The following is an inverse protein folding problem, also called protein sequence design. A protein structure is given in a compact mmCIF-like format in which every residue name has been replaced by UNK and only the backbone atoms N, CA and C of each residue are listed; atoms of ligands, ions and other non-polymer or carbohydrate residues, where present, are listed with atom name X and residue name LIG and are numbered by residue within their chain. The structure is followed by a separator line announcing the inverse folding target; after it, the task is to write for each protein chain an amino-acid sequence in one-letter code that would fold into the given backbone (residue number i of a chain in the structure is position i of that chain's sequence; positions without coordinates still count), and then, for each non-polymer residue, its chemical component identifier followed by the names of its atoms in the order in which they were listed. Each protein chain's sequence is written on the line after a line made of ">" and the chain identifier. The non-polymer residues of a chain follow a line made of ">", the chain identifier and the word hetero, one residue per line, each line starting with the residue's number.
data_IF_121468777547
#
_entry.id   IF_121468777547
#
_cell.length_a   1.000
_cell.length_b   1.000
_cell.length_c   1.000
_cell.angle_alpha   90.00
_cell.angle_beta   90.00
_cell.angle_gamma   90.00
#
_symmetry.space_group_name_H-M   'P 1'
#
loop_
_entity.id
_entity.type
_entity.pdbx_description
1 polymer ?
#
# COMPACT_ATOMS: atom_id res chain seq x y z
N UNK A 1 1.61 -7.03 -6.99
CA UNK A 1 1.87 -6.20 -8.21
C UNK A 1 0.85 -6.16 -8.89
N UNK A 2 0.51 -5.31 -9.61
CA UNK A 2 -0.50 -5.42 -10.54
C UNK A 2 0.12 -5.89 -12.01
N UNK A 3 -0.57 -6.46 -13.05
CA UNK A 3 -0.24 -6.76 -14.82
C UNK A 3 -1.74 -6.18 -15.26
N UNK A 4 -2.07 -6.06 -16.91
CA UNK A 4 -2.51 -6.14 -17.46
C UNK A 4 -2.77 -7.64 -17.98
N UNK A 5 -3.44 -7.75 -18.51
CA UNK A 5 -4.11 -8.66 -19.57
C UNK A 5 -3.97 -7.68 -21.18
N UNK A 6 -2.84 -8.50 -21.74
CA UNK A 6 -2.36 -8.29 -22.99
C UNK A 6 -3.33 -9.12 -24.30
N UNK A 7 -3.44 -10.37 -24.08
CA UNK A 7 -4.86 -11.15 -24.67
C UNK A 7 -5.63 -11.79 -23.63
N UNK A 8 -6.34 -12.80 -24.23
CA UNK A 8 -7.25 -13.50 -23.51
C UNK A 8 -6.67 -14.51 -23.60
N UNK A 9 -6.97 -15.46 -21.80
CA UNK A 9 -5.82 -16.78 -21.83
C UNK A 9 -7.01 -17.86 -21.23
N UNK A 10 -7.16 -18.45 -21.76
CA UNK A 10 -8.17 -19.31 -21.27
C UNK A 10 -6.97 -20.39 -20.70
N UNK A 11 -7.13 -21.19 -19.40
CA UNK A 11 -6.46 -21.93 -18.55
C UNK A 11 -6.57 -23.65 -19.28
N UNK A 12 -5.39 -24.41 -19.40
CA UNK A 12 -5.47 -25.51 -19.61
C UNK A 12 -5.75 -26.55 -18.84
N UNK A 13 -4.33 -26.70 -17.73
CA UNK A 13 -4.15 -26.55 -15.95
C UNK A 13 -5.46 -26.49 -14.99
N UNK A 14 -5.45 -27.05 -14.35
CA UNK A 14 -5.94 -27.01 -13.41
C UNK A 14 -5.41 -25.98 -11.91
N UNK A 15 -4.23 -25.59 -12.25
CA UNK A 15 -3.22 -24.64 -11.33
C UNK A 15 -2.75 -23.19 -12.34
N UNK A 16 -3.88 -23.33 -13.68
CA UNK A 16 -3.62 -21.87 -14.32
C UNK A 16 -4.98 -20.87 -13.87
N UNK A 17 -4.68 -19.71 -14.23
CA UNK A 17 -5.82 -18.82 -14.36
C UNK A 17 -5.86 -18.08 -15.08
N UNK A 18 -7.84 -18.28 -16.01
CA UNK A 18 -7.94 -17.42 -16.95
C UNK A 18 -8.82 -16.19 -16.77
N UNK A 19 -7.94 -15.39 -17.85
CA UNK A 19 -8.22 -14.27 -17.90
C UNK A 19 -8.92 -13.32 -19.08
N UNK A 20 -9.15 -11.90 -19.50
CA UNK A 20 -9.64 -11.58 -20.73
C UNK A 20 -8.57 -10.55 -20.45
N UNK A 21 -8.46 -10.11 -21.79
CA UNK A 21 -7.62 -9.23 -22.73
C UNK A 21 -8.28 -7.29 -21.73
N UNK A 22 -7.29 -7.37 -20.93
CA UNK A 22 -7.49 -6.18 -20.14
C UNK A 22 -7.80 -6.15 -18.81
N UNK A 23 -8.21 -7.67 -18.07
CA UNK A 23 -8.12 -7.51 -16.87
C UNK A 23 -7.35 -6.96 -16.44
N UNK A 24 -7.59 -6.79 -15.04
CA UNK A 24 -6.06 -6.53 -13.94
C UNK A 24 -5.97 -7.58 -13.10
N UNK A 25 -5.07 -8.00 -13.16
CA UNK A 25 -4.64 -9.17 -12.09
C UNK A 25 -3.10 -9.01 -11.05
N UNK A 26 -3.24 -9.32 -9.85
CA UNK A 26 -2.74 -9.31 -8.80
C UNK A 26 -1.50 -10.32 -9.06
N UNK A 27 -0.16 -9.44 -9.52
CA UNK A 27 0.74 -10.68 -9.15
C UNK A 27 1.40 -11.06 -7.75
N UNK A 28 1.19 -12.05 -7.54
CA UNK A 28 1.32 -12.94 -6.12
C UNK A 28 2.90 -13.32 -6.40
N UNK A 29 3.23 -14.14 -7.72
CA UNK A 29 4.48 -14.43 -7.43
C UNK A 29 5.75 -14.04 -8.79
N UNK A 30 6.19 -14.22 -9.17
CA UNK A 30 7.41 -13.78 -10.13
C UNK A 30 8.64 -14.61 -10.47
N UNK A 31 9.03 -15.21 -9.48
CA UNK A 31 10.18 -15.92 -9.18
C UNK A 31 10.07 -17.53 -9.16
N UNK A 32 8.86 -18.20 -8.93
CA UNK A 32 9.10 -19.77 -9.53
C UNK A 32 9.28 -20.05 -10.23
N UNK A 33 8.93 -19.72 -11.89
CA UNK A 33 8.74 -20.02 -13.22
C UNK A 33 9.26 -19.17 -13.70
N UNK A 34 10.30 -19.00 -15.19
CA UNK A 34 10.75 -18.27 -15.58
C UNK A 34 9.56 -17.61 -16.72
N UNK A 35 8.57 -18.61 -17.09
CA UNK A 35 7.49 -17.83 -18.40
C UNK A 35 6.31 -18.13 -17.68
N UNK A 36 5.79 -18.11 -16.71
CA UNK A 36 5.00 -18.58 -15.64
C UNK A 36 4.83 -17.65 -14.18
N UNK A 37 3.69 -16.42 -14.07
CA UNK A 37 3.73 -15.55 -12.94
C UNK A 37 2.68 -16.66 -12.48
N UNK A 38 2.61 -16.14 -10.41
CA UNK A 38 1.44 -16.50 -9.79
C UNK A 38 0.98 -15.50 -9.94
N UNK A 39 -0.68 -15.63 -9.88
CA UNK A 39 -1.28 -14.43 -10.24
C UNK A 39 -2.38 -14.57 -9.66
N UNK A 40 -3.24 -13.31 -8.90
CA UNK A 40 -4.90 -13.85 -8.45
C UNK A 40 -6.08 -12.99 -9.23
N UNK A 41 -6.86 -13.47 -9.49
CA UNK A 41 -8.02 -12.91 -10.10
C UNK A 41 -9.74 -12.73 -9.41
N UNK A 42 -10.43 -11.72 -9.23
CA UNK A 42 -11.32 -12.03 -8.11
C UNK A 42 -11.42 -13.18 -7.08
N UNK A 43 -10.59 -13.70 -6.30
CA UNK A 43 -9.97 -13.76 -5.23
C UNK A 43 -9.69 -15.43 -5.64
N UNK A 44 -9.46 -15.77 -7.27
CA UNK A 44 -8.78 -17.30 -7.32
C UNK A 44 -7.30 -17.00 -8.05
N UNK A 45 -6.40 -17.63 -7.29
CA UNK A 45 -5.22 -17.73 -7.71
C UNK A 45 -4.71 -18.95 -8.83
N UNK A 46 -4.08 -18.75 -9.51
CA UNK A 46 -3.28 -19.69 -10.06
C UNK A 46 -2.20 -19.07 -11.18
N UNK A 47 -1.65 -19.83 -12.36
CA UNK A 47 -0.63 -19.62 -12.53
C UNK A 47 -0.92 -18.89 -14.07
N UNK A 48 -0.65 -17.55 -14.56
CA UNK A 48 -0.42 -17.10 -15.47
C UNK A 48 0.68 -16.49 -16.78
N UNK A 49 0.57 -17.17 -18.19
CA UNK A 49 1.72 -16.81 -18.71
C UNK A 49 2.49 -15.43 -18.83
N UNK A 50 3.62 -15.06 -18.57
CA UNK A 50 4.32 -14.05 -18.41
C UNK A 50 3.87 -12.87 -19.86
N UNK A 51 4.03 -13.86 -21.21
CA UNK A 51 3.55 -13.29 -22.04
C UNK A 51 2.14 -12.96 -22.38
N UNK A 52 1.62 -12.90 -21.72
CA UNK A 52 -0.09 -12.62 -22.32
C UNK A 52 -0.85 -11.41 -21.13
N UNK A 53 0.45 -11.23 -20.27
CA UNK A 53 0.53 -9.75 -19.19
C UNK A 53 1.35 -9.08 -19.26
N UNK A 54 1.06 -7.66 -19.40
CA UNK A 54 1.97 -6.47 -18.65
C UNK A 54 1.94 -5.98 -17.45
N UNK A 55 3.23 -6.51 -16.45
CA UNK A 55 3.30 -6.05 -15.72
C UNK A 55 3.44 -4.30 -15.20
N UNK A 56 3.07 -3.72 -14.70
CA UNK A 56 2.97 -2.20 -14.09
C UNK A 56 4.22 -2.00 -13.49
N UNK A 57 5.22 -1.41 -14.28
CA UNK A 57 6.84 -1.49 -13.05
C UNK A 57 6.24 -0.40 -12.19
N UNK A 58 6.75 -0.49 -11.36
CA UNK A 58 6.73 0.42 -9.97
C UNK A 58 7.92 0.84 -9.31
N UNK A 59 8.41 2.32 -9.38
CA UNK A 59 9.82 3.08 -9.21
C UNK A 59 10.18 2.24 -7.67
N UNK A 60 8.96 1.87 -6.92
CA UNK A 60 9.60 1.82 -5.83
C UNK A 60 9.77 0.06 -5.39
N UNK A 61 9.28 -0.59 -6.49
CA UNK A 61 9.42 -2.35 -6.24
C UNK A 61 10.90 -2.93 -6.65
N UNK A 62 11.64 -3.24 -5.76
CA UNK A 62 13.22 -3.43 -5.80
C UNK A 62 13.70 -5.19 -6.23
N UNK A 63 12.17 -6.28 -6.03
CA UNK A 63 12.82 -7.12 -6.18
C UNK A 63 13.01 -8.10 -5.43
N UNK A 64 13.77 -9.37 -5.61
CA UNK A 64 14.51 -9.64 -4.27
C UNK A 64 15.84 -9.23 -3.66
N UNK A 65 16.20 -7.93 -3.37
CA UNK A 65 17.21 -7.57 -2.77
C UNK A 65 17.33 -8.08 -1.01
N UNK A 66 18.08 -8.11 -0.55
CA UNK A 66 18.46 -8.17 1.00
C UNK A 66 17.77 -7.18 1.69
N UNK A 67 17.30 -7.61 3.09
CA UNK A 67 17.35 -6.39 3.60
C UNK A 67 18.60 -5.73 4.28
N UNK A 68 19.61 -5.94 3.63
CA UNK A 68 20.73 -4.77 4.50
C UNK A 68 21.05 -4.26 3.20
N UNK A 69 20.57 -4.59 1.82
CA UNK A 69 20.67 -4.06 0.45
C UNK A 69 19.71 -3.09 0.47
N UNK A 70 18.49 -2.92 0.96
CA UNK A 70 17.71 -2.27 1.36
C UNK A 70 17.75 -1.00 1.80
N UNK A 71 18.34 -1.44 3.60
CA UNK A 71 19.04 -0.25 3.94
C UNK A 71 20.19 0.36 3.32
N UNK A 72 21.31 -0.04 3.13
CA UNK A 72 22.02 0.45 2.12
C UNK A 72 21.81 2.01 1.24
N UNK A 73 20.89 1.29 0.37
CA UNK A 73 19.55 2.49 -0.73
C UNK A 73 19.43 3.04 -0.04
N UNK A 74 18.46 3.17 0.94
CA UNK A 74 17.84 4.00 1.87
C UNK A 74 18.68 4.83 2.68
N UNK A 75 19.65 4.56 3.81
CA UNK A 75 20.22 5.33 4.17
C UNK A 75 21.73 5.96 3.42
N UNK A 76 21.88 5.88 1.73
CA UNK A 76 22.90 6.33 1.36
C UNK A 76 23.02 8.02 1.20
N UNK A 77 24.28 7.98 1.41
CA UNK A 77 24.94 9.82 2.18
C UNK A 77 25.56 9.56 0.78
N UNK A 78 25.48 11.28 0.41
CA UNK A 78 26.05 11.88 -0.67
C UNK A 78 27.86 12.20 -0.56
N UNK A 79 28.58 11.76 -1.05
CA UNK A 79 30.21 11.68 -0.37
C UNK A 79 30.73 12.66 -0.01
N UNK A 80 30.48 14.15 -1.02
CA UNK A 80 30.86 15.34 -0.61
C UNK A 80 30.44 16.25 0.72
N UNK A 81 28.67 15.79 0.70
CA UNK A 81 28.16 16.08 1.83
C UNK A 81 28.27 15.42 3.71
N UNK A 82 28.27 14.19 3.06
CA UNK A 82 28.05 13.29 4.36
C UNK A 82 26.39 13.63 4.40
N UNK A 83 25.42 13.80 3.66
CA UNK A 83 23.70 13.88 4.47
C UNK A 83 23.34 13.33 3.51
N UNK A 84 22.24 12.10 4.02
CA UNK A 84 21.62 11.39 3.59
C UNK A 84 20.77 12.04 2.23
N UNK A 85 21.25 11.49 1.05
CA UNK A 85 20.56 11.49 0.21
C UNK A 85 18.88 11.66 -0.34
N UNK A 86 18.58 10.57 0.63
CA UNK A 86 16.86 10.28 0.51
C UNK A 86 16.01 10.92 1.56
N UNK A 87 14.91 11.48 1.50
CA UNK A 87 13.97 11.89 2.24
C UNK A 87 13.94 11.35 3.27
N UNK A 88 13.16 12.01 4.43
CA UNK A 88 12.20 11.31 5.47
C UNK A 88 11.26 10.40 4.90
N UNK A 89 10.85 9.19 5.09
CA UNK A 89 9.72 8.38 4.55
C UNK A 89 10.24 7.86 3.04
N UNK A 90 11.22 7.74 2.98
CA UNK A 90 11.61 7.08 1.96
C UNK A 90 11.48 6.23 1.67
N UNK A 91 10.64 5.20 0.94
CA UNK A 91 10.47 3.83 1.12
C UNK A 91 10.85 2.94 -0.11
N UNK A 92 11.21 2.13 -0.26
CA UNK A 92 10.78 0.42 -1.56
C UNK A 92 9.90 -0.84 -0.79
N UNK A 93 9.48 -1.31 -1.63
CA UNK A 93 9.17 -2.84 -1.37
C UNK A 93 10.16 -3.77 -2.02
N UNK A 94 9.94 -4.55 -1.20
CA UNK A 94 10.99 -5.72 -1.63
C UNK A 94 10.23 -7.56 -1.05
N UNK A 95 10.52 -8.40 -2.29
CA UNK A 95 10.32 -9.84 -1.61
C UNK A 95 10.71 -9.87 -0.41
N UNK A 96 10.04 -10.08 0.46
CA UNK A 96 10.55 -10.99 1.85
C UNK A 96 11.37 -11.93 1.49
N UNK A 97 12.40 -12.20 2.41
CA UNK A 97 13.48 -12.98 2.46
C UNK A 97 13.19 -14.52 3.39
N UNK A 98 12.49 -14.08 4.17
CA UNK A 98 12.15 -15.32 5.28
C UNK A 98 10.67 -16.12 4.76
N UNK A 99 9.99 -15.47 3.23
CA UNK A 99 8.65 -15.80 3.08
C UNK A 99 8.93 -15.58 1.94
N UNK A 100 8.74 -16.46 0.82
CA UNK A 100 8.72 -16.50 -0.31
C UNK A 100 7.10 -15.96 -0.86
N UNK A 101 7.11 -15.28 -1.71
CA UNK A 101 6.14 -14.61 -2.11
C UNK A 101 5.24 -13.58 -1.21
N UNK A 102 5.53 -13.19 0.16
CA UNK A 102 5.42 -11.93 0.28
C UNK A 102 5.86 -10.51 0.11
N UNK A 103 5.81 -9.54 0.71
CA UNK A 103 6.47 -8.29 0.92
C UNK A 103 6.95 -7.70 1.82
N UNK A 104 8.01 -7.41 1.59
CA UNK A 104 8.40 -6.64 3.17
C UNK A 104 8.51 -5.21 2.49
N UNK A 105 7.71 -4.17 3.23
CA UNK A 105 8.23 -2.62 3.02
C UNK A 105 9.34 -2.05 3.86
N UNK A 106 10.68 -1.28 3.43
CA UNK A 106 11.11 -0.57 4.30
C UNK A 106 11.14 0.73 4.21
N UNK A 107 11.26 1.50 5.09
CA UNK A 107 10.94 2.65 5.49
C UNK A 107 12.55 3.57 6.06
N UNK A 108 12.64 4.55 5.19
CA UNK A 108 13.74 5.21 5.87
C UNK A 108 13.06 6.28 6.94
N UNK A 109 13.51 6.36 8.31
CA UNK A 109 13.20 7.12 9.54
C UNK A 109 14.25 7.65 10.34
N UNK A 110 14.50 8.42 9.93
CA UNK A 110 15.68 9.25 10.60
C UNK A 110 17.43 8.66 10.02
N UNK A 111 18.17 8.17 10.93
CA UNK A 111 19.06 7.40 10.06
C UNK A 111 18.88 6.03 10.43
N UNK A 112 17.76 5.56 10.48
CA UNK A 112 17.40 4.02 10.38
C UNK A 112 16.50 3.74 9.66
N UNK A 113 16.63 2.55 9.32
CA UNK A 113 15.50 1.85 8.33
C UNK A 113 14.48 0.75 9.56
N UNK A 114 13.02 1.22 9.05
CA UNK A 114 12.14 0.40 9.70
C UNK A 114 11.46 -0.82 8.66
N UNK A 115 11.66 -1.72 8.93
CA UNK A 115 10.78 -2.76 7.76
C UNK A 115 9.80 -3.64 8.48
N UNK A 116 8.54 -3.18 7.38
CA UNK A 116 7.16 -3.63 7.68
C UNK A 116 7.40 -5.35 7.30
N UNK A 117 6.79 -6.02 7.44
CA UNK A 117 5.98 -7.39 6.41
C UNK A 117 4.61 -7.15 6.27
N UNK A 118 4.44 -6.79 4.99
CA UNK A 118 3.48 -7.22 4.51
C UNK A 118 2.27 -8.07 4.65
N UNK A 119 1.42 -8.12 5.24
CA UNK A 119 0.43 -9.03 5.66
C UNK A 119 -0.73 -9.45 4.58
N UNK A 120 -0.95 -10.78 4.59
CA UNK A 120 -1.93 -10.97 3.27
C UNK A 120 -3.04 -11.89 4.23
N UNK A 121 -4.68 -11.55 3.92
CA UNK A 121 -5.50 -12.34 4.92
C UNK A 121 -5.83 -13.55 3.71
N UNK A 122 -6.73 -14.19 4.28
CA UNK A 122 -7.44 -15.42 3.90
C UNK A 122 -8.26 -14.93 2.87
N UNK A 123 -8.48 -13.61 2.53
CA UNK A 123 -9.29 -13.38 1.72
C UNK A 123 -8.49 -12.71 0.08
N UNK A 124 -6.98 -12.79 0.69
CA UNK A 124 -6.08 -12.02 -0.21
C UNK A 124 -5.43 -10.67 -0.26
N UNK A 125 -6.01 -10.11 1.00
CA UNK A 125 -5.97 -8.79 0.91
C UNK A 125 -4.39 -8.26 1.49
N UNK A 126 -4.25 -7.06 1.26
CA UNK A 126 -2.64 -6.82 1.98
C UNK A 126 -3.55 -5.75 3.23
N UNK A 127 -2.10 -5.78 4.04
CA UNK A 127 -2.58 -4.84 5.64
C UNK A 127 -0.82 -4.95 6.02
N UNK A 128 -1.01 -3.58 7.07
CA UNK A 128 0.41 -3.60 7.93
C UNK A 128 0.06 -3.55 9.35
N UNK A 129 -1.41 -3.03 9.58
CA UNK A 129 -2.23 -3.20 10.42
C UNK A 129 -3.61 -3.55 10.74
N UNK A 130 -4.46 -2.69 10.66
CA UNK A 130 -5.96 -2.93 10.55
C UNK A 130 -6.44 -2.59 9.17
N UNK A 131 -6.21 -1.60 8.50
CA UNK A 131 -7.02 -1.58 7.43
C UNK A 131 -6.06 -2.09 6.29
N UNK A 132 -7.37 -2.81 5.24
CA UNK A 132 -7.03 -4.29 4.36
C UNK A 132 -7.17 -3.37 2.98
N UNK A 133 -6.27 -4.13 2.19
CA UNK A 133 -6.27 -3.35 0.66
C UNK A 133 -6.15 -4.80 -0.55
N UNK A 134 -6.70 -4.46 -1.39
CA UNK A 134 -7.18 -5.30 -2.57
C UNK A 134 -5.67 -5.24 -3.59
N UNK A 135 -4.65 -4.29 -3.23
CA UNK A 135 -3.42 -4.75 -3.73
C UNK A 135 -2.14 -3.97 -2.78
N UNK A 136 -0.88 -4.17 -3.31
CA UNK A 136 0.12 -3.42 -2.21
C UNK A 136 0.02 -2.26 -2.91
N UNK A 137 -0.58 -1.52 -4.44
CA UNK A 137 -0.58 -0.10 -4.67
C UNK A 137 -1.05 0.56 -3.70
N UNK A 138 -2.63 -0.12 -3.69
CA UNK A 138 -3.76 0.80 -2.85
C UNK A 138 -2.99 1.06 -1.40
N UNK A 139 -2.42 -0.27 -0.77
CA UNK A 139 -1.69 0.30 0.52
C UNK A 139 -0.43 1.33 0.63
N UNK A 140 0.46 1.05 -0.44
CA UNK A 140 1.49 2.23 -0.66
C UNK A 140 0.71 3.72 -0.85
N UNK A 141 -0.32 3.95 -1.50
CA UNK A 141 -1.22 5.04 -2.22
C UNK A 141 -1.95 5.42 -0.73
N UNK A 142 -2.29 4.65 0.15
CA UNK A 142 -2.85 4.99 1.75
C UNK A 142 -1.70 5.30 2.64
N UNK A 143 -0.95 4.96 2.65
CA UNK A 143 0.60 5.50 3.60
C UNK A 143 1.14 6.86 2.86
N UNK A 144 0.90 6.92 1.85
CA UNK A 144 1.37 8.58 1.53
C UNK A 144 1.16 9.61 2.46
N UNK A 145 -0.46 9.21 2.71
CA UNK A 145 -1.20 10.36 2.99
C UNK A 145 -1.33 9.89 5.06
N UNK A 146 -1.33 8.62 5.23
CA UNK A 146 -1.43 8.35 6.54
C UNK A 146 -0.18 7.36 7.36
N UNK A 147 0.33 7.41 8.56
CA UNK A 147 1.61 7.57 8.82
C UNK A 147 1.63 5.37 8.78
N UNK A 148 2.92 5.32 8.26
CA UNK A 148 2.99 3.21 8.44
C UNK A 148 3.30 3.04 9.83
N UNK A 149 3.92 3.84 10.74
CA UNK A 149 4.01 3.87 12.09
C UNK A 149 3.40 4.14 13.01
N UNK A 150 2.93 3.87 14.17
CA UNK A 150 1.88 4.39 15.12
C UNK A 150 2.50 5.00 16.00
N UNK A 151 3.81 5.30 16.15
CA UNK A 151 4.61 5.45 17.40
C UNK A 151 4.91 7.02 16.68
N UNK A 152 4.99 7.53 15.56
CA UNK A 152 5.92 8.77 15.04
C UNK A 152 5.06 9.03 13.32
N UNK A 153 4.85 10.13 13.04
CA UNK A 153 4.44 10.53 11.67
C UNK A 153 5.02 9.94 10.65
N UNK A 154 5.05 9.11 10.18
CA UNK A 154 6.47 8.98 8.80
C UNK A 154 5.26 8.28 8.03
N UNK A 155 5.16 9.53 6.91
CA UNK A 155 4.32 8.98 5.59
C UNK A 155 5.47 8.44 4.49
N UNK A 156 4.68 7.47 3.89
CA UNK A 156 5.72 7.50 2.25
C UNK A 156 6.26 8.58 1.66
N UNK A 157 7.40 8.11 1.10
CA UNK A 157 7.43 9.17 -0.09
C UNK A 157 8.49 8.83 -1.46
N UNK A 158 8.47 8.95 -2.23
CA UNK A 158 9.49 8.29 -3.01
C UNK A 158 10.59 8.88 -3.04
N UNK A 159 11.59 7.80 -3.08
CA UNK A 159 13.12 8.08 -3.34
C UNK A 159 13.11 9.08 -4.17
N UNK A 160 13.95 10.24 -4.37
CA UNK A 160 14.93 10.96 -5.12
C UNK A 160 15.17 10.94 -6.53
N UNK A 161 15.11 11.29 -7.13
CA UNK A 161 15.06 10.65 -8.83
C UNK A 161 16.33 10.51 -9.13
N UNK A 162 17.49 10.96 -8.25
CA UNK A 162 19.08 11.03 -9.30
C UNK A 162 19.70 9.84 -9.23
N UNK A 163 18.98 8.77 -8.76
CA UNK A 163 19.36 7.10 -9.21
C UNK A 163 18.57 5.91 -9.47
N UNK A 164 17.99 6.42 -10.42
CA UNK A 164 17.19 5.15 -10.99
C UNK A 164 18.38 4.92 -12.36
N UNK A 165 19.04 4.80 -12.07
CA UNK A 165 20.47 4.32 -13.10
C UNK A 165 20.91 2.97 -12.86
N UNK A 166 20.70 1.97 -12.54
CA UNK A 166 21.73 0.52 -12.91
C UNK A 166 20.78 -0.96 -12.37
N UNK A 167 19.13 -0.88 -12.87
CA UNK A 167 18.90 -2.29 -12.81
C UNK A 167 18.37 -2.42 -14.33
N UNK A 168 19.40 -2.34 -15.03
CA UNK A 168 19.19 -2.84 -16.81
C UNK A 168 18.04 -3.94 -16.78
N UNK A 169 16.78 -3.59 -17.15
CA UNK A 169 16.13 -4.74 -17.96
C UNK A 169 15.79 -3.99 -19.24
N UNK A 170 17.18 -4.07 -19.86
CA UNK A 170 16.94 -4.08 -21.48
C UNK A 170 16.12 -4.65 -22.29
N UNK A 171 14.66 -4.09 -22.04
CA UNK A 171 13.83 -4.15 -22.80
C UNK A 171 12.40 -3.03 -22.30
N UNK A 172 12.78 -2.54 -22.69
CA UNK A 172 11.59 -1.31 -22.93
C UNK A 172 11.74 0.03 -24.00
N UNK A 173 10.12 -0.25 -24.80
CA UNK A 173 10.30 0.46 -25.64
C UNK A 173 9.44 1.71 -25.53
N UNK A 174 10.39 2.83 -25.56
CA UNK A 174 10.28 4.33 -25.30
C UNK A 174 8.87 4.45 -26.49
N UNK A 175 8.11 5.46 -25.56
CA UNK A 175 7.54 6.74 -26.40
C UNK A 175 5.93 6.40 -26.10
N UNK A 176 5.30 7.27 -25.42
CA UNK A 176 4.26 8.32 -25.86
C UNK A 176 4.23 9.33 -24.81
N UNK A 177 3.95 10.53 -25.94
CA UNK A 177 4.34 11.95 -25.47
C UNK A 177 2.79 12.55 -24.64
N UNK A 178 2.78 13.20 -23.58
CA UNK A 178 1.55 14.52 -23.85
C UNK A 178 0.32 13.99 -24.01
N UNK A 179 -0.57 13.59 -22.83
CA UNK A 179 -1.76 14.36 -22.47
C UNK A 179 -1.52 15.26 -21.26
N UNK A 180 -1.84 16.55 -21.47
CA UNK A 180 -2.25 17.69 -20.84
C UNK A 180 -3.55 17.32 -20.78
N UNK A 181 -4.03 16.97 -19.22
CA UNK A 181 -5.57 17.37 -19.01
C UNK A 181 -5.80 18.35 -18.02
N UNK A 182 -6.48 19.17 -18.32
CA UNK A 182 -6.53 20.14 -17.08
C UNK A 182 -7.06 19.85 -16.01
N UNK A 183 -7.02 20.22 -14.38
CA UNK A 183 -7.62 19.47 -13.16
C UNK A 183 -8.55 20.99 -13.07
N UNK A 184 -10.01 20.70 -12.60
CA UNK A 184 -10.87 21.15 -11.81
C UNK A 184 -9.98 22.22 -10.72
N UNK A 185 -10.54 23.13 -10.60
CA UNK A 185 -9.64 23.90 -9.41
C UNK A 185 -10.73 23.51 -8.29
N UNK A 186 -9.47 23.47 -6.70
CA UNK A 186 -9.73 22.67 -5.75
C UNK A 186 -11.01 23.79 -4.95
N UNK A 187 -12.15 23.01 -4.28
CA UNK A 187 -13.26 23.60 -3.53
C UNK A 187 -12.61 24.75 -2.55
N UNK A 188 -12.95 25.51 -2.08
CA UNK A 188 -13.08 26.88 -1.09
C UNK A 188 -12.25 25.90 0.45
N UNK A 189 -11.21 26.13 1.01
CA UNK A 189 -11.20 25.71 2.43
C UNK A 189 -12.01 26.53 3.18
N UNK A 190 -13.10 26.08 4.00
CA UNK A 190 -14.14 26.35 5.13
C UNK A 190 -13.58 26.09 6.28
N UNK A 191 -13.62 27.22 6.82
CA UNK A 191 -12.56 27.71 8.38
C UNK A 191 -12.97 26.31 9.59
N UNK A 192 -12.04 26.11 10.24
CA UNK A 192 -11.93 25.22 11.46
C UNK A 192 -13.46 25.98 11.84
N UNK A 193 -14.47 25.30 12.62
CA UNK A 193 -15.22 25.47 13.65
C UNK A 193 -15.45 23.84 14.14
N UNK A 194 -14.87 24.60 15.86
CA UNK A 194 -14.88 23.44 17.26
C UNK A 194 -16.69 22.26 16.72
N UNK A 195 -16.07 21.21 16.99
CA UNK A 195 -16.97 20.31 16.85
C UNK A 195 -17.62 19.84 17.97
N UNK A 196 -18.50 20.65 18.38
CA UNK A 196 -18.95 19.71 19.79
C UNK A 196 -20.51 19.14 19.01
N UNK A 197 -20.69 18.02 18.60
CA UNK A 197 -21.50 16.87 18.69
C UNK A 197 -21.55 16.09 17.15
N UNK A 198 -20.93 16.03 16.42
CA UNK A 198 -20.88 15.35 14.65
C UNK A 198 -21.28 14.08 14.91
N UNK A 199 -22.11 13.58 14.38
CA UNK A 199 -22.68 12.20 14.63
C UNK A 199 -22.09 11.21 13.33
N UNK A 200 -21.59 10.14 13.52
CA UNK A 200 -20.86 9.75 12.96
C UNK A 200 -21.20 8.24 12.76
N UNK A 201 -21.36 7.02 11.63
CA UNK A 201 -21.96 5.57 11.49
C UNK A 201 -20.76 4.74 11.21
N UNK A 202 -20.66 3.79 12.14
CA UNK A 202 -19.56 2.85 11.30
C UNK A 202 -19.59 2.00 9.87
N UNK A 203 -19.21 1.97 9.66
CA UNK A 203 -19.04 1.98 7.93
C UNK A 203 -18.36 0.06 8.15
N UNK A 204 -17.48 -0.14 9.04
CA UNK A 204 -17.04 -1.65 9.06
C UNK A 204 -17.35 -2.10 10.55
N UNK A 205 -16.89 -3.39 10.59
CA UNK A 205 -16.61 -3.77 12.20
C UNK A 205 -15.74 -3.69 12.18
N UNK A 206 -15.37 -3.42 13.18
CA UNK A 206 -13.84 -2.88 14.12
C UNK A 206 -13.62 -4.09 15.47
N UNK A 207 -13.26 -4.61 16.04
CA UNK A 207 -12.59 -5.11 16.89
C UNK A 207 -11.29 -4.82 17.93
N UNK A 208 -12.03 -4.26 18.91
CA UNK A 208 -10.30 -3.87 19.66
C UNK A 208 -9.21 -4.79 19.78
N UNK A 209 -7.75 -4.17 19.78
CA UNK A 209 -6.98 -5.43 19.94
C UNK A 209 -6.17 -4.66 21.10
N UNK A 210 -6.29 -3.72 21.37
CA UNK A 210 -5.17 -2.76 22.58
C UNK A 210 -5.87 -2.30 23.44
N UNK A 211 -5.88 -1.76 24.58
CA UNK A 211 -6.55 -1.45 25.63
C UNK A 211 -6.96 0.21 25.75
N UNK A 212 -7.82 0.63 25.56
CA UNK A 212 -7.89 1.57 25.53
C UNK A 212 -9.04 1.97 23.65
N UNK A 213 -8.90 0.71 23.17
CA UNK A 213 -9.75 0.68 21.72
C UNK A 213 -11.62 0.31 21.96
N UNK A 214 -12.48 0.92 21.09
CA UNK A 214 -13.83 0.10 21.25
C UNK A 214 -14.42 -0.66 20.33
N UNK A 215 -15.00 -1.65 20.50
CA UNK A 215 -15.63 -2.48 19.19
C UNK A 215 -16.73 -1.53 18.46
N UNK A 216 -16.46 -1.98 17.27
CA UNK A 216 -17.75 -1.16 16.82
C UNK A 216 -18.14 -2.15 15.69
N UNK A 217 -19.51 -1.99 15.43
CA UNK A 217 -20.59 -2.87 14.78
C UNK A 217 -21.03 -2.02 13.43
N UNK A 218 -20.76 -2.31 12.14
CA UNK A 218 -21.20 -1.77 11.03
C UNK A 218 -22.74 -1.55 11.45
N UNK A 219 -22.67 0.32 11.15
CA UNK A 219 -24.05 0.87 11.25
C UNK A 219 -24.07 1.37 13.08
N UNK A 220 -23.60 1.45 13.87
CA UNK A 220 -23.74 1.60 14.75
C UNK A 220 -23.19 3.20 14.94
N UNK A 221 -24.32 3.95 16.13
CA UNK A 221 -23.90 5.62 15.61
C UNK A 221 -22.85 5.61 16.89
N UNK A 222 -21.68 6.93 15.97
CA UNK A 222 -20.70 7.93 17.20
C UNK A 222 -20.66 8.32 17.63
N UNK A 223 -20.77 8.86 18.76
CA UNK A 223 -20.65 10.37 18.74
C UNK A 223 -19.60 10.76 19.23
N UNK A 224 -18.63 11.45 18.24
CA UNK A 224 -17.42 12.13 18.36
C UNK A 224 -16.66 12.90 19.57
N UNK A 225 -15.84 12.47 20.04
CA UNK A 225 -15.51 13.20 21.07
C UNK A 225 -13.83 13.80 20.78
N UNK A 226 -12.93 13.51 19.69
CA UNK A 226 -12.06 13.68 19.47
C UNK A 226 -11.33 13.28 17.91
N UNK A 227 -10.88 14.46 17.14
CA UNK A 227 -10.91 13.72 15.97
C UNK A 227 -9.45 14.27 15.49
N UNK A 228 -8.13 14.83 16.69
CA UNK A 228 -7.02 15.63 16.61
C UNK A 228 -6.23 14.76 16.00
N UNK A 229 -6.22 13.37 15.87
CA UNK A 229 -5.25 12.58 15.46
C UNK A 229 -5.97 12.11 13.87
N UNK A 230 -5.12 12.05 12.35
CA UNK A 230 -5.78 11.71 11.20
C UNK A 230 -6.38 10.27 11.20
N UNK A 231 -5.64 9.02 12.28
CA UNK A 231 -5.84 7.59 11.83
C UNK A 231 -6.96 7.53 13.04
N UNK A 232 -6.55 7.78 13.93
CA UNK A 232 -7.66 7.17 15.18
C UNK A 232 -8.46 8.49 15.99
N UNK A 233 -9.35 7.89 16.42
CA UNK A 233 -10.81 9.10 16.90
C UNK A 233 -11.10 8.16 18.18
N UNK A 234 -11.64 9.37 18.44
CA UNK A 234 -11.94 8.96 20.01
C UNK A 234 -13.61 8.94 20.26
N UNK A 235 -14.02 8.16 20.35
CA UNK A 235 -15.71 8.57 20.53
C UNK A 235 -16.41 7.25 21.49
N UNK A 236 -17.83 7.60 21.70
CA UNK A 236 -18.34 7.22 22.68
C UNK A 236 -19.74 5.82 21.45
N UNK A 237 -19.74 4.83 21.72
CA UNK A 237 -20.62 4.12 21.18
C UNK A 237 -21.40 3.11 22.12
N UNK A 238 -22.98 3.35 21.92
CA UNK A 238 -23.36 2.48 23.11
C UNK A 238 -22.73 2.61 24.70
N UNK A 239 -22.29 3.90 25.20
CA UNK A 239 -22.06 4.36 26.30
C UNK A 239 -20.48 4.05 26.62
N UNK A 240 -19.58 3.03 25.43
CA UNK A 240 -18.40 3.23 26.19
C UNK A 240 -17.81 4.09 25.55
N UNK A 241 -16.45 4.58 25.68
CA UNK A 241 -15.90 5.37 24.85
C UNK A 241 -14.81 5.15 25.45
N UNK A 242 -14.06 4.66 23.61
CA UNK A 242 -12.44 4.15 23.10
C UNK A 242 -12.19 4.97 21.65
N UNK A 243 -11.31 4.68 21.42
CA UNK A 243 -10.38 4.66 20.07
C UNK A 243 -11.07 3.84 18.87
N UNK A 244 -11.12 4.15 18.02
CA UNK A 244 -11.36 3.61 16.72
C UNK A 244 -10.64 3.89 15.36
N UNK A 245 -10.02 3.37 14.18
CA UNK A 245 -9.85 3.81 13.16
C UNK A 245 -10.57 4.88 12.27
N UNK A 246 -10.45 6.13 11.81
CA UNK A 246 -11.24 7.06 11.74
C UNK A 246 -11.98 6.57 9.98
N UNK A 247 -11.13 5.74 9.47
CA UNK A 247 -11.51 5.47 8.33
C UNK A 247 -12.41 4.29 8.26
N UNK A 248 -12.80 3.85 9.46
CA UNK A 248 -13.91 2.88 10.10
C UNK A 248 -15.06 3.59 9.57
N UNK A 249 -15.59 4.85 9.90
CA UNK A 249 -16.60 5.68 10.32
C UNK A 249 -16.43 6.59 8.92
N UNK A 250 -18.28 7.24 8.81
CA UNK A 250 -18.30 8.00 8.06
C UNK A 250 -19.50 8.93 8.55
N UNK A 251 -19.46 10.41 8.39
CA UNK A 251 -20.60 11.49 8.59
C UNK A 251 -21.86 10.53 8.34
N UNK A 252 -23.02 10.87 9.53
CA UNK A 252 -23.80 10.41 9.26
C UNK A 252 -24.91 11.42 8.05
#
# INVERSE_FOLDING_TARGET
>A
MQAYGRYDFNATANDELSFQKGAVLKILNMEEDMNWYKAELKGQEGYVPKTYIEVVPHPWFYGSISRVEAEKILLQKDPGTQRNQQPEGAFLVRMCESSPGDFSLSVKCQDQVQHFKVLRDGMGKYFLWVVKFDSVNELIDYHRSTSVNRGQNLLLKDMGSEQTTSYNNKNAPRTIQNFQQSQPPPPPMSSVSSNDGQTYVAAYDFQPQEEGEIELKRGDRIRMLDQSDANWWKGEVRGSIGLFPATYVRPL
#
